data_IF_401135845842
#
_entry.id   IF_401135845842
#
_cell.length_a   1.000
_cell.length_b   1.000
_cell.length_c   1.000
_cell.angle_alpha   90.00
_cell.angle_beta   90.00
_cell.angle_gamma   90.00
#
_symmetry.space_group_name_H-M   'P 1'
#
loop_
_entity.id
_entity.type
_entity.pdbx_description
1 polymer ?
#
# COMPACT_ATOMS: atom_id res chain seq x y z
N UNK A 1 -46.85 24.98 56.23
CA UNK A 1 -47.57 24.87 55.12
C UNK A 1 -46.91 25.68 54.42
N UNK A 2 -46.26 25.50 53.34
CA UNK A 2 -45.68 26.24 52.42
C UNK A 2 -45.67 25.73 51.47
N UNK A 3 -46.56 26.29 50.28
CA UNK A 3 -46.59 26.19 49.16
C UNK A 3 -45.70 26.38 48.22
N UNK A 4 -44.99 25.10 47.89
CA UNK A 4 -43.79 25.20 47.06
C UNK A 4 -44.59 25.61 45.61
N UNK A 5 -44.22 26.49 45.24
CA UNK A 5 -44.85 26.90 43.74
C UNK A 5 -43.75 26.20 42.86
N UNK A 6 -44.74 25.04 42.01
CA UNK A 6 -44.48 24.91 40.67
C UNK A 6 -43.89 25.38 40.09
N UNK A 7 -42.51 25.61 39.60
CA UNK A 7 -42.09 26.32 38.10
C UNK A 7 -42.64 25.47 37.10
N UNK A 8 -43.79 26.27 36.38
CA UNK A 8 -43.91 26.22 35.30
C UNK A 8 -42.49 25.19 34.34
N UNK A 9 -42.14 24.62 33.59
CA UNK A 9 -41.10 24.05 33.42
C UNK A 9 -41.22 24.82 31.95
N UNK A 10 -39.92 24.98 31.73
CA UNK A 10 -39.41 25.67 30.46
C UNK A 10 -40.07 24.74 28.64
N UNK A 11 -41.40 24.50 28.99
CA UNK A 11 -41.54 24.44 27.71
C UNK A 11 -41.39 25.65 27.00
N UNK A 12 -39.75 25.78 25.97
CA UNK A 12 -39.53 26.03 24.88
C UNK A 12 -40.51 25.98 23.78
N UNK A 13 -41.85 26.92 23.98
CA UNK A 13 -42.83 26.97 22.39
C UNK A 13 -41.71 26.96 21.19
N UNK A 14 -41.66 26.11 20.75
CA UNK A 14 -40.81 26.10 19.36
C UNK A 14 -41.71 27.21 18.46
N UNK A 15 -40.60 27.52 17.79
CA UNK A 15 -41.46 28.63 17.00
C UNK A 15 -42.38 27.92 15.54
N UNK A 16 -43.19 28.65 15.35
CA UNK A 16 -44.02 27.58 14.52
C UNK A 16 -43.60 26.84 13.26
N UNK A 17 -42.51 28.08 12.59
CA UNK A 17 -41.47 27.74 11.56
C UNK A 17 -40.50 26.46 11.63
N UNK A 18 -40.12 26.11 13.01
CA UNK A 18 -39.47 25.43 13.72
C UNK A 18 -40.41 24.44 13.88
N UNK A 19 -41.56 23.98 14.33
CA UNK A 19 -42.56 22.78 14.00
C UNK A 19 -42.88 22.32 12.78
N UNK A 20 -43.21 23.50 11.67
CA UNK A 20 -43.23 22.95 10.52
C UNK A 20 -42.28 22.32 9.89
N UNK A 21 -41.19 22.67 10.06
CA UNK A 21 -39.84 21.99 9.70
C UNK A 21 -39.25 20.76 10.31
N UNK A 22 -39.57 20.87 11.30
CA UNK A 22 -39.70 19.07 12.26
C UNK A 22 -40.47 18.46 11.65
N UNK A 23 -41.74 18.42 11.48
CA UNK A 23 -42.71 17.84 10.65
C UNK A 23 -42.30 17.07 9.34
N UNK A 24 -42.44 18.40 8.76
CA UNK A 24 -41.67 17.61 7.51
C UNK A 24 -40.87 17.33 6.98
N UNK A 25 -39.65 17.35 8.01
CA UNK A 25 -38.49 16.20 8.25
C UNK A 25 -38.87 14.63 8.62
N UNK A 26 -39.41 15.06 9.46
CA UNK A 26 -40.76 13.40 9.85
C UNK A 26 -41.07 12.67 8.76
N UNK A 27 -41.88 13.68 8.35
CA UNK A 27 -42.21 12.90 6.87
C UNK A 27 -41.33 12.43 5.85
N UNK A 28 -40.41 13.25 5.15
CA UNK A 28 -39.37 13.33 4.46
C UNK A 28 -38.90 11.88 4.63
N UNK A 29 -38.06 11.92 6.16
CA UNK A 29 -37.09 10.64 6.86
C UNK A 29 -37.87 9.38 6.36
N UNK A 30 -39.02 9.63 6.74
CA UNK A 30 -40.23 8.25 6.98
C UNK A 30 -39.95 7.60 5.14
N UNK A 31 -39.54 6.63 4.95
CA UNK A 31 -39.31 5.46 3.76
C UNK A 31 -40.52 5.53 2.86
N UNK A 32 -41.57 5.47 3.34
CA UNK A 32 -42.56 5.80 2.18
C UNK A 32 -42.66 6.67 1.66
N UNK A 33 -42.98 7.96 2.36
CA UNK A 33 -43.09 9.22 2.00
C UNK A 33 -42.29 10.44 1.29
N UNK A 34 -40.54 9.63 1.13
CA UNK A 34 -39.89 9.96 0.69
C UNK A 34 -39.77 9.66 -1.07
N UNK A 35 -40.37 8.09 -0.97
CA UNK A 35 -40.71 7.65 -2.06
C UNK A 35 -42.17 8.03 -3.03
N UNK A 36 -43.03 8.63 -2.44
CA UNK A 36 -44.17 9.46 -2.66
C UNK A 36 -43.79 10.74 -3.56
N UNK A 37 -42.98 11.39 -2.31
CA UNK A 37 -42.55 12.78 -2.90
C UNK A 37 -41.32 12.73 -4.12
N UNK A 38 -40.19 11.51 -4.20
CA UNK A 38 -40.00 11.44 -5.05
C UNK A 38 -40.32 10.99 -6.42
N UNK A 39 -41.57 10.08 -6.43
CA UNK A 39 -42.43 9.88 -7.47
C UNK A 39 -43.14 10.96 -8.41
N UNK A 40 -43.39 11.85 -7.04
CA UNK A 40 -44.37 13.18 -7.61
C UNK A 40 -43.62 14.24 -8.06
N UNK A 41 -42.19 14.22 -7.80
CA UNK A 41 -41.70 14.60 -8.61
C UNK A 41 -40.74 14.21 -10.09
N UNK A 42 -40.98 13.10 -10.09
CA UNK A 42 -40.45 12.40 -11.60
C UNK A 42 -41.83 12.40 -12.12
N UNK A 43 -43.33 11.66 -11.85
CA UNK A 43 -44.26 11.93 -12.54
C UNK A 43 -44.78 13.11 -13.25
N UNK A 44 -44.70 14.06 -12.36
CA UNK A 44 -45.13 15.79 -12.54
C UNK A 44 -43.98 16.35 -13.23
N UNK A 45 -43.10 16.01 -13.44
CA UNK A 45 -41.49 16.91 -13.44
C UNK A 45 -41.65 17.76 -14.33
N UNK A 46 -42.00 17.44 -15.86
CA UNK A 46 -42.48 18.40 -16.81
C UNK A 46 -43.77 19.35 -16.56
N UNK A 47 -44.84 19.53 -15.91
CA UNK A 47 -45.48 20.59 -15.65
C UNK A 47 -44.95 21.33 -14.46
N UNK A 48 -43.99 20.95 -13.36
CA UNK A 48 -43.46 21.86 -12.58
C UNK A 48 -42.09 22.27 -13.50
N UNK A 49 -41.43 21.98 -14.06
CA UNK A 49 -40.57 22.56 -15.02
C UNK A 49 -41.51 24.08 -16.02
N UNK A 50 -42.88 24.31 -16.38
CA UNK A 50 -43.70 24.78 -16.84
C UNK A 50 -44.05 25.55 -16.18
N UNK A 51 -44.43 25.34 -15.19
CA UNK A 51 -44.34 26.46 -13.52
C UNK A 51 -43.56 26.84 -13.03
N UNK A 52 -42.47 26.76 -13.92
CA UNK A 52 -41.20 27.35 -13.21
C UNK A 52 -40.41 28.64 -14.12
N UNK A 53 -41.22 27.57 -15.77
CA UNK A 53 -41.00 28.96 -16.65
C UNK A 53 -41.82 29.62 -17.17
N UNK A 54 -42.96 29.30 -16.80
CA UNK A 54 -44.36 30.10 -17.23
C UNK A 54 -44.41 31.77 -16.34
N UNK A 55 -44.41 32.55 -17.54
CA UNK A 55 -44.51 34.35 -16.74
C UNK A 55 -46.53 34.34 -16.54
N UNK A 56 -46.61 33.59 -16.33
CA UNK A 56 -48.69 33.65 -16.32
C UNK A 56 -48.93 33.84 -14.42
N UNK A 57 -50.12 33.94 -14.53
CA UNK A 57 -50.21 33.79 -12.90
C UNK A 57 -50.62 31.71 -12.95
N UNK A 58 -50.17 31.42 -11.90
CA UNK A 58 -49.77 30.19 -11.60
C UNK A 58 -50.88 29.62 -11.37
N UNK A 59 -52.13 29.89 -11.40
CA UNK A 59 -53.32 29.47 -11.37
C UNK A 59 -54.02 29.03 -12.38
N UNK A 60 -53.95 29.97 -13.00
CA UNK A 60 -54.07 29.72 -15.01
C UNK A 60 -53.37 28.89 -15.67
N UNK A 61 -52.09 28.85 -15.32
CA UNK A 61 -50.88 27.85 -15.82
C UNK A 61 -51.46 26.24 -15.34
N UNK A 62 -51.89 26.26 -13.84
CA UNK A 62 -52.26 24.67 -13.82
C UNK A 62 -53.44 24.47 -13.91
N UNK A 63 -54.55 25.18 -14.51
CA UNK A 63 -55.74 25.14 -15.16
C UNK A 63 -55.36 24.64 -16.36
N UNK A 64 -54.71 24.52 -17.38
CA UNK A 64 -53.94 24.65 -18.51
C UNK A 64 -52.98 23.31 -18.54
N UNK A 65 -52.75 22.94 -17.04
CA UNK A 65 -51.85 21.32 -16.72
C UNK A 65 -52.59 20.69 -16.55
N UNK A 66 -53.89 20.97 -16.00
CA UNK A 66 -55.18 20.11 -15.55
C UNK A 66 -55.80 19.80 -16.74
N UNK A 67 -56.18 20.69 -17.38
CA UNK A 67 -56.78 20.15 -18.77
C UNK A 67 -55.81 20.07 -19.91
N UNK A 68 -54.50 19.71 -20.26
CA UNK A 68 -53.81 19.82 -21.10
C UNK A 68 -53.89 17.95 -21.11
N UNK A 69 -53.48 17.52 -22.47
CA UNK A 69 -54.53 16.00 -22.54
C UNK A 69 -52.55 15.36 -22.23
N UNK A 70 -52.83 14.69 -21.04
CA UNK A 70 -51.38 13.48 -21.02
C UNK A 70 -51.67 12.34 -22.02
N UNK A 71 -51.02 11.40 -22.06
CA UNK A 71 -51.50 10.34 -22.21
C UNK A 71 -52.53 9.03 -21.94
N UNK A 72 -52.85 9.04 -20.30
CA UNK A 72 -53.59 8.69 -19.82
C UNK A 72 -55.29 9.10 -19.48
N UNK A 73 -55.04 10.45 -20.01
CA UNK A 73 -56.37 10.84 -19.68
C UNK A 73 -57.80 10.22 -20.06
N UNK A 74 -57.88 9.59 -21.21
CA UNK A 74 -58.63 9.15 -21.96
C UNK A 74 -59.31 7.67 -20.69
N UNK A 75 -58.11 7.10 -20.20
CA UNK A 75 -58.80 6.03 -18.76
C UNK A 75 -58.68 6.50 -17.46
N UNK A 76 -58.20 7.67 -17.10
CA UNK A 76 -57.94 8.50 -15.56
C UNK A 76 -58.58 9.78 -15.48
N UNK A 77 -59.46 10.22 -13.75
CA UNK A 77 -59.86 11.34 -14.34
C UNK A 77 -58.08 12.15 -14.40
N UNK A 78 -58.39 13.67 -14.09
CA UNK A 78 -57.17 14.37 -14.43
C UNK A 78 -56.32 13.80 -12.70
N UNK A 79 -57.66 14.31 -11.62
CA UNK A 79 -56.62 14.36 -10.30
C UNK A 79 -56.35 13.08 -10.07
N UNK A 80 -56.33 12.02 -10.51
CA UNK A 80 -55.67 10.91 -9.97
C UNK A 80 -54.19 10.72 -11.06
N UNK A 81 -54.46 11.14 -12.04
CA UNK A 81 -53.22 11.21 -13.25
C UNK A 81 -51.94 11.92 -12.30
N UNK A 82 -52.39 13.45 -11.76
CA UNK A 82 -51.58 14.03 -11.16
C UNK A 82 -50.97 13.65 -9.82
N UNK A 83 -51.89 13.24 -8.83
CA UNK A 83 -52.00 13.02 -7.61
C UNK A 83 -52.22 11.63 -7.13
N UNK A 84 -52.65 10.73 -7.52
CA UNK A 84 -53.09 9.16 -7.48
C UNK A 84 -52.00 8.31 -7.65
N UNK A 85 -51.52 8.49 -9.01
CA UNK A 85 -50.28 7.89 -9.70
C UNK A 85 -48.93 8.34 -9.11
N UNK A 86 -48.75 9.68 -8.85
CA UNK A 86 -47.52 9.36 -7.75
C UNK A 86 -47.57 8.74 -6.28
N UNK A 87 -48.75 8.54 -5.62
CA UNK A 87 -48.85 7.84 -4.70
C UNK A 87 -48.91 6.68 -4.51
N UNK A 88 -49.90 5.64 -5.94
CA UNK A 88 -49.62 4.84 -6.22
C UNK A 88 -48.08 3.96 -6.52
N UNK A 89 -47.32 4.94 -7.25
CA UNK A 89 -45.93 4.10 -7.51
C UNK A 89 -44.86 4.34 -6.72
N UNK A 90 -44.88 5.99 -5.80
CA UNK A 90 -44.42 5.71 -4.21
C UNK A 90 -44.54 4.67 -3.92
N UNK A 91 -45.63 3.98 -3.31
CA UNK A 91 -46.07 3.15 -2.54
C UNK A 91 -45.48 1.70 -2.94
N UNK A 92 -45.59 1.47 -4.41
CA UNK A 92 -45.16 0.17 -5.12
C UNK A 92 -43.70 0.04 -5.17
N UNK A 93 -42.66 1.65 -5.23
CA UNK A 93 -41.44 1.18 -5.28
C UNK A 93 -41.06 1.49 -3.82
N UNK A 94 -41.56 2.00 -2.75
CA UNK A 94 -41.58 1.23 -1.42
C UNK A 94 -41.02 0.06 -1.03
N UNK A 95 -42.56 -0.73 -1.66
CA UNK A 95 -42.69 -1.94 -1.39
C UNK A 95 -41.67 -2.92 -1.97
N UNK A 96 -40.89 -2.38 -3.66
CA UNK A 96 -40.41 -3.07 -4.47
C UNK A 96 -38.76 -2.52 -4.20
N UNK A 97 -38.61 -1.88 -3.88
CA UNK A 97 -37.15 -1.49 -3.39
C UNK A 97 -36.61 -2.60 -2.60
N UNK A 98 -36.88 -3.27 -1.51
CA UNK A 98 -35.83 -4.00 -0.76
C UNK A 98 -35.36 -5.34 -1.47
N UNK A 99 -36.55 -5.35 -2.85
CA UNK A 99 -36.59 -6.57 -3.96
C UNK A 99 -35.60 -6.51 -4.76
N UNK A 100 -35.62 -5.02 -5.14
CA UNK A 100 -34.33 -4.58 -6.42
C UNK A 100 -33.47 -4.43 -5.59
N UNK A 101 -32.84 -3.33 -4.71
CA UNK A 101 -31.63 -3.66 -3.48
C UNK A 101 -31.24 -5.55 -3.01
N UNK A 102 -31.96 -5.95 -2.79
CA UNK A 102 -31.32 -7.75 -2.91
C UNK A 102 -31.02 -8.39 -4.42
N UNK A 103 -31.29 -8.24 -4.95
CA UNK A 103 -31.33 -8.18 -6.54
C UNK A 103 -29.66 -7.56 -6.72
N UNK A 104 -29.77 -6.59 -6.55
CA UNK A 104 -28.54 -5.86 -7.15
C UNK A 104 -27.66 -6.02 -5.80
N UNK A 105 -27.69 -6.03 -5.02
CA UNK A 105 -26.74 -6.91 -3.89
C UNK A 105 -26.18 -8.65 -4.00
N UNK A 106 -27.46 -9.11 -4.55
CA UNK A 106 -26.61 -10.92 -4.96
C UNK A 106 -25.93 -10.82 -6.65
N UNK A 107 -25.87 -9.64 -7.37
CA UNK A 107 -25.32 -9.74 -8.42
C UNK A 107 -23.82 -9.06 -8.13
N UNK A 108 -24.02 -7.83 -7.46
CA UNK A 108 -22.87 -6.82 -6.98
C UNK A 108 -22.07 -8.10 -5.92
N UNK A 109 -22.08 -8.78 -4.79
CA UNK A 109 -21.57 -9.39 -3.84
C UNK A 109 -20.67 -10.01 -4.63
N UNK A 110 -21.64 -11.15 -5.53
CA UNK A 110 -20.78 -12.34 -6.69
C UNK A 110 -19.57 -12.09 -7.27
N UNK A 111 -19.88 -10.92 -7.95
CA UNK A 111 -18.42 -9.80 -8.53
C UNK A 111 -17.39 -9.43 -7.59
N UNK A 112 -17.59 -8.71 -6.40
CA UNK A 112 -16.85 -8.43 -5.64
C UNK A 112 -16.04 -9.85 -5.05
N UNK A 113 -16.68 -10.74 -4.67
CA UNK A 113 -16.08 -12.22 -4.11
C UNK A 113 -15.16 -13.02 -5.28
N UNK A 114 -15.48 -12.28 -6.70
CA UNK A 114 -14.42 -12.95 -7.34
C UNK A 114 -13.37 -12.15 -7.61
N UNK A 115 -13.85 -10.63 -7.16
CA UNK A 115 -12.41 -9.96 -7.79
C UNK A 115 -11.73 -10.10 -6.24
N UNK A 116 -11.98 -10.12 -5.48
CA UNK A 116 -11.47 -10.81 -3.88
C UNK A 116 -10.66 -11.61 -4.20
N UNK A 117 -11.30 -12.73 -4.27
CA UNK A 117 -10.32 -13.95 -4.75
C UNK A 117 -9.09 -14.30 -5.70
N UNK A 118 -9.45 -13.42 -6.90
CA UNK A 118 -8.50 -12.91 -7.86
C UNK A 118 -7.29 -11.98 -7.19
N UNK A 119 -7.62 -10.88 -6.43
CA UNK A 119 -6.65 -10.20 -5.90
C UNK A 119 -5.73 -10.96 -4.86
N UNK A 120 -5.90 -11.94 -3.73
CA UNK A 120 -5.70 -12.79 -2.97
C UNK A 120 -4.81 -14.12 -3.70
N UNK A 121 -5.44 -14.13 -4.92
CA UNK A 121 -4.22 -15.41 -6.00
C UNK A 121 -3.01 -14.37 -6.21
N UNK A 122 -3.14 -13.52 -6.34
CA UNK A 122 -1.80 -12.60 -7.09
C UNK A 122 -0.98 -12.47 -6.38
N UNK A 123 -1.93 -11.52 -4.56
CA UNK A 123 -0.80 -11.56 -3.55
C UNK A 123 0.17 -12.86 -3.26
N UNK A 124 -0.54 -14.12 -3.54
CA UNK A 124 0.24 -15.45 -3.09
C UNK A 124 1.15 -15.32 -3.95
N UNK A 125 0.83 -15.12 -5.32
CA UNK A 125 1.98 -15.37 -6.33
C UNK A 125 2.75 -14.95 -6.27
N UNK A 126 2.92 -13.52 -6.17
CA UNK A 126 3.83 -12.55 -5.57
C UNK A 126 4.91 -12.53 -4.17
N UNK A 127 4.24 -13.35 -3.21
CA UNK A 127 4.51 -13.81 -2.49
C UNK A 127 5.63 -14.64 -2.09
N UNK A 128 5.50 -15.67 -3.06
CA UNK A 128 6.28 -16.87 -3.51
C UNK A 128 7.21 -16.73 -4.73
N UNK A 129 7.29 -15.44 -5.20
CA UNK A 129 8.27 -15.21 -5.91
C UNK A 129 8.90 -14.36 -5.42
N UNK A 130 9.04 -13.49 -4.33
CA UNK A 130 9.48 -12.98 -3.17
C UNK A 130 10.40 -14.11 -2.20
N UNK A 131 10.13 -14.94 -1.58
CA UNK A 131 10.39 -15.55 -0.68
C UNK A 131 11.49 -16.32 -2.39
N UNK A 132 11.24 -17.40 -3.24
CA UNK A 132 12.27 -17.24 -4.10
C UNK A 132 13.63 -16.48 -4.49
N UNK A 133 13.01 -15.42 -4.65
CA UNK A 133 13.93 -14.53 -4.51
C UNK A 133 14.97 -14.76 -3.08
N UNK A 134 14.20 -14.24 -1.64
CA UNK A 134 15.10 -14.68 -0.76
C UNK A 134 15.76 -15.47 -0.78
N UNK A 135 15.16 -16.91 -1.29
CA UNK A 135 16.27 -18.19 -1.10
C UNK A 135 17.19 -17.82 -1.79
N UNK A 136 17.34 -17.64 -3.53
CA UNK A 136 18.45 -17.23 -3.97
C UNK A 136 19.17 -16.32 -3.50
N UNK A 137 19.04 -15.40 -2.77
CA UNK A 137 19.87 -14.45 -2.40
C UNK A 137 20.92 -14.90 -1.09
N UNK A 138 20.14 -15.83 -0.30
CA UNK A 138 20.87 -16.10 0.79
C UNK A 138 21.33 -17.35 0.51
N UNK A 139 21.12 -18.35 -0.65
CA UNK A 139 22.28 -19.36 -1.07
C UNK A 139 23.48 -18.51 -2.09
N UNK A 140 23.11 -17.41 -2.53
CA UNK A 140 24.10 -16.96 -3.57
C UNK A 140 25.31 -15.83 -2.10
N UNK A 141 24.30 -15.46 -1.12
CA UNK A 141 25.45 -14.65 0.05
C UNK A 141 26.06 -16.28 0.66
N UNK A 142 25.82 -17.45 0.91
CA UNK A 142 26.57 -18.46 1.27
C UNK A 142 27.26 -18.62 0.57
N UNK A 143 27.28 -18.57 -0.75
CA UNK A 143 28.46 -19.37 -1.36
C UNK A 143 29.62 -18.27 -1.38
N UNK A 144 29.01 -16.85 -1.05
CA UNK A 144 30.32 -15.86 -1.40
C UNK A 144 31.20 -16.09 -0.42
N UNK A 145 30.15 -16.21 1.00
CA UNK A 145 30.93 -16.09 2.46
C UNK A 145 32.14 -17.89 2.53
N UNK A 146 31.11 -19.19 1.76
CA UNK A 146 31.80 -19.87 1.71
C UNK A 146 33.60 -19.24 0.90
N UNK A 147 33.39 -18.91 -0.29
CA UNK A 147 34.39 -18.56 -1.36
C UNK A 147 35.51 -17.61 -0.34
N UNK A 148 34.55 -16.78 0.09
CA UNK A 148 35.73 -15.91 1.31
C UNK A 148 36.55 -16.84 2.27
N UNK A 149 35.91 -17.68 2.97
CA UNK A 149 36.75 -18.36 4.23
C UNK A 149 37.76 -19.17 3.36
N UNK A 150 37.81 -19.79 1.73
CA UNK A 150 38.66 -20.64 1.34
C UNK A 150 39.67 -19.36 1.11
N UNK A 151 39.55 -18.35 -0.08
CA UNK A 151 40.42 -17.61 -0.12
C UNK A 151 41.16 -17.29 0.99
N UNK A 152 40.74 -16.79 2.79
CA UNK A 152 41.68 -16.81 3.34
C UNK A 152 42.29 -17.57 3.99
N UNK A 153 41.88 -18.90 4.28
CA UNK A 153 42.70 -20.26 4.12
C UNK A 153 43.80 -20.57 3.45
N UNK A 154 43.47 -20.34 1.71
CA UNK A 154 44.70 -20.52 0.94
C UNK A 154 45.83 -19.13 1.30
N UNK A 155 45.29 -17.73 1.77
CA UNK A 155 46.17 -16.93 1.90
C UNK A 155 47.31 -17.63 3.38
N UNK A 156 46.36 -17.96 4.25
CA UNK A 156 46.90 -18.44 5.58
C UNK A 156 48.15 -19.87 5.23
N UNK A 157 47.84 -20.52 4.27
CA UNK A 157 48.80 -21.76 3.67
C UNK A 157 49.53 -21.18 3.06
N UNK A 158 49.56 -20.00 2.29
CA UNK A 158 50.52 -19.64 1.33
C UNK A 158 51.83 -19.10 2.50
N UNK A 159 51.01 -18.00 3.37
CA UNK A 159 51.94 -17.27 4.51
C UNK A 159 52.51 -18.65 5.36
N UNK A 160 51.85 -19.51 5.47
CA UNK A 160 52.82 -20.56 5.98
C UNK A 160 53.59 -21.02 5.10
N UNK A 161 53.64 -21.46 3.83
CA UNK A 161 54.15 -21.98 2.83
C UNK A 161 55.73 -21.21 3.05
N UNK A 162 55.34 -19.87 2.73
CA UNK A 162 56.31 -18.64 2.64
C UNK A 162 57.52 -18.76 4.04
N UNK A 163 56.95 -18.61 5.00
CA UNK A 163 57.44 -18.63 6.05
C UNK A 163 58.39 -20.35 6.35
N UNK A 164 58.09 -21.26 5.99
CA UNK A 164 58.74 -22.74 5.64
C UNK A 164 59.62 -22.58 4.31
N UNK A 165 59.94 -21.52 3.75
CA UNK A 165 60.64 -21.67 2.85
C UNK A 165 61.58 -20.69 3.52
N UNK A 166 61.14 -19.28 3.75
CA UNK A 166 62.31 -18.64 4.15
C UNK A 166 63.62 -19.13 5.42
N UNK A 167 62.89 -19.91 6.36
CA UNK A 167 63.45 -20.41 6.89
C UNK A 167 64.86 -21.58 6.65
N UNK A 168 64.37 -22.27 5.83
CA UNK A 168 65.79 -23.53 5.13
C UNK A 168 66.89 -21.92 4.64
N UNK A 169 66.52 -21.02 4.02
CA UNK A 169 67.35 -19.93 3.24
C UNK A 169 68.63 -19.40 4.00
N UNK A 170 67.18 -18.77 5.14
CA UNK A 170 68.19 -18.11 6.77
C UNK A 170 69.24 -19.49 7.46
N UNK A 171 68.49 -20.26 7.67
CA UNK A 171 69.21 -21.70 7.95
C UNK A 171 70.59 -22.09 6.76
N UNK A 172 70.45 -21.73 5.40
CA UNK A 172 71.70 -21.61 4.38
C UNK A 172 72.22 -20.09 4.67
N UNK A 173 71.86 -19.26 5.04
CA UNK A 173 72.85 -18.19 5.06
C UNK A 173 73.84 -18.26 6.35
N UNK A 174 73.06 -18.20 7.48
CA UNK A 174 73.94 -18.90 8.54
C UNK A 174 75.15 -19.66 8.60
N UNK A 175 75.17 -20.89 7.90
CA UNK A 175 75.64 -21.71 7.51
C UNK A 175 76.81 -21.46 6.56
N UNK A 176 76.37 -20.56 5.90
CA UNK A 176 77.44 -19.95 4.45
C UNK A 176 78.20 -19.15 5.52
N UNK A 177 77.94 -18.25 6.53
CA UNK A 177 78.56 -17.17 7.10
C UNK A 177 79.52 -18.09 8.12
N UNK A 178 78.96 -19.33 9.24
CA UNK A 178 79.91 -20.26 9.42
C UNK A 178 80.85 -20.88 9.15
N UNK A 179 80.72 -21.23 8.02
CA UNK A 179 82.00 -21.95 6.73
C UNK A 179 82.36 -20.95 6.85
N UNK A 180 82.21 -19.98 5.92
CA UNK A 180 83.00 -18.66 5.45
C UNK A 180 84.26 -18.43 6.80
N UNK A 181 83.71 -18.13 7.98
CA UNK A 181 84.06 -17.71 9.29
C UNK A 181 85.27 -18.66 9.42
N UNK A 182 85.45 -20.12 9.57
CA UNK A 182 85.80 -21.13 9.27
C UNK A 182 87.36 -21.16 8.09
N UNK A 183 86.47 -21.18 6.98
CA UNK A 183 87.33 -20.93 5.68
C UNK A 183 88.43 -19.61 5.87
N UNK A 184 87.56 -18.15 6.25
CA UNK A 184 89.00 -17.26 6.51
C UNK A 184 89.57 -17.78 7.34
N UNK A 185 89.81 -17.83 8.92
CA UNK A 185 90.43 -18.50 10.02
C UNK A 185 91.35 -19.56 9.27
N UNK A 186 91.09 -20.43 8.41
CA UNK A 186 92.07 -20.97 7.59
C UNK A 186 93.24 -20.40 6.52
N UNK A 187 92.60 -19.84 5.66
CA UNK A 187 93.30 -18.99 4.60
C UNK A 187 93.98 -18.19 5.48
N UNK A 188 93.55 -17.47 6.91
CA UNK A 188 94.33 -16.54 7.73
C UNK A 188 95.85 -17.41 8.28
N UNK A 189 95.77 -18.44 8.35
CA UNK A 189 96.30 -19.73 9.31
C UNK A 189 97.21 -20.55 8.41
N UNK A 190 97.02 -20.10 7.21
CA UNK A 190 97.78 -20.53 6.12
C UNK A 190 98.65 -19.88 4.81
N UNK A 191 98.72 -18.62 5.29
CA UNK A 191 99.56 -17.94 4.82
C UNK A 191 100.19 -17.32 5.88
N UNK A 192 101.75 -17.62 6.18
CA UNK A 192 102.75 -16.77 6.81
C UNK A 192 102.45 -15.71 6.15
N UNK A 193 102.02 -14.36 6.73
CA UNK A 193 102.21 -13.06 6.29
C UNK A 193 102.99 -12.66 7.76
N UNK A 194 104.01 -12.47 7.54
CA UNK A 194 105.22 -11.82 8.50
C UNK A 194 105.04 -10.45 8.48
N UNK A 195 104.11 -9.47 9.16
CA UNK A 195 104.29 -7.97 9.02
C UNK A 195 105.56 -7.31 8.64
N UNK A 196 105.33 -6.71 7.40
CA UNK A 196 106.07 -5.38 6.95
C UNK A 196 107.41 -5.38 7.07
N UNK A 197 108.24 -5.59 6.13
CA UNK A 197 109.43 -4.38 6.00
C UNK A 197 110.86 -5.16 5.79
N UNK A 198 111.11 -5.91 5.03
CA UNK A 198 113.12 -5.24 4.43
C UNK A 198 113.07 -6.18 3.46
N UNK A 199 113.58 -5.30 2.25
CA UNK A 199 114.40 -5.62 1.54
C UNK A 199 115.79 -6.44 1.88
N UNK A 200 116.06 -7.50 1.65
CA UNK A 200 117.91 -7.55 0.54
C UNK A 200 117.62 -8.94 -0.09
N UNK A 201 118.33 -8.21 -0.92
CA UNK A 201 118.97 -8.87 -2.37
C UNK A 201 120.25 -9.70 -2.40
N UNK A 202 120.57 -11.50 -2.07
CA UNK A 202 121.58 -11.97 -2.57
C UNK A 202 121.98 -13.15 -3.63
N UNK A 203 121.46 -12.98 -4.84
CA UNK A 203 122.65 -13.47 -5.66
C UNK A 203 122.96 -14.62 -5.88
N UNK A 204 122.86 -15.45 -6.91
CA UNK A 204 123.95 -16.53 -7.61
C UNK A 204 123.99 -17.86 -6.82
N UNK A 205 123.76 -19.01 -7.71
CA UNK A 205 124.41 -19.59 -8.12
C UNK A 205 123.35 -21.17 -8.64
#
# INVERSE_FOLDING_TARGET
MSDEEIKPGNEKALSPNQSLSEAIKDKIFNKIYFYILVSFLLINWQEILILFKSNEDIFYTLSIIFTSQMWFDYMLPAWFAHFGLPILFGTLASALTPFVTYWISKVTAKRFAKIRRADRKADLEVEDEFQDLRIKLVTKTNKADNLLNRINLLEMQNATMSKKNTQPQEHRRQLFFGIKAFVDYYETKGELKTPEGEITTAANE
#
